data_IF_034254877391
#
_entry.id   IF_034254877391
#
_cell.length_a   1.000
_cell.length_b   1.000
_cell.length_c   1.000
_cell.angle_alpha   90.00
_cell.angle_beta   90.00
_cell.angle_gamma   90.00
#
_symmetry.space_group_name_H-M   'P 1'
#
loop_
_entity.id
_entity.type
_entity.pdbx_description
1 polymer ?
#
# COMPACT_ATOMS: atom_id res chain seq x y z
N UNK A 1 -11.68 -5.60 -40.99
CA UNK A 1 -11.10 -6.85 -40.40
C UNK A 1 -10.44 -6.24 -38.88
N UNK A 2 -11.26 -7.28 -38.00
CA UNK A 2 -10.86 -6.47 -36.23
C UNK A 2 -9.37 -6.87 -35.78
N UNK A 3 -8.39 -6.53 -36.21
CA UNK A 3 -6.42 -6.75 -35.94
C UNK A 3 -6.56 -7.31 -34.37
N UNK A 4 -6.46 -8.42 -34.35
CA UNK A 4 -6.39 -9.66 -33.69
C UNK A 4 -4.75 -8.86 -32.72
N UNK A 5 -5.57 -8.45 -31.22
CA UNK A 5 -4.80 -8.36 -30.47
C UNK A 5 -3.66 -9.18 -29.82
N UNK A 6 -2.62 -8.86 -28.96
CA UNK A 6 -1.61 -9.95 -28.23
C UNK A 6 -1.30 -9.08 -27.53
N UNK A 7 -0.64 -10.04 -26.29
CA UNK A 7 0.66 -9.45 -25.64
C UNK A 7 1.52 -10.26 -25.50
N UNK A 8 2.67 -9.87 -25.30
CA UNK A 8 4.30 -10.97 -25.04
C UNK A 8 4.52 -10.97 -23.97
N UNK A 9 5.11 -11.96 -23.43
CA UNK A 9 5.73 -12.13 -22.20
C UNK A 9 7.02 -13.04 -22.11
N UNK A 10 7.82 -12.88 -21.10
CA UNK A 10 8.86 -13.35 -21.49
C UNK A 10 9.19 -14.83 -20.53
N UNK A 11 9.80 -16.15 -21.54
CA UNK A 11 9.95 -17.19 -20.67
C UNK A 11 10.25 -17.74 -19.22
N UNK A 12 11.41 -16.41 -19.10
CA UNK A 12 11.48 -16.30 -17.92
C UNK A 12 12.29 -14.90 -17.33
N UNK A 13 11.10 -14.28 -16.53
CA UNK A 13 10.62 -12.49 -15.64
C UNK A 13 12.18 -12.10 -15.41
N UNK A 14 13.07 -12.95 -14.74
CA UNK A 14 13.97 -12.75 -13.79
C UNK A 14 15.71 -12.07 -14.68
N UNK A 15 15.29 -12.48 -16.12
CA UNK A 15 16.43 -11.59 -16.95
C UNK A 15 16.12 -9.96 -16.73
N UNK A 16 14.98 -9.74 -16.76
CA UNK A 16 15.06 -8.20 -16.59
C UNK A 16 15.68 -7.53 -15.85
N UNK A 17 15.97 -8.44 -14.52
CA UNK A 17 17.45 -7.62 -13.74
C UNK A 17 18.81 -7.18 -14.19
N UNK A 18 18.99 -8.12 -15.96
CA UNK A 18 20.49 -8.04 -16.40
C UNK A 18 19.97 -7.24 -17.67
N UNK A 19 18.96 -7.19 -18.19
CA UNK A 19 18.87 -6.93 -19.78
C UNK A 19 17.69 -5.94 -19.83
N UNK A 20 17.06 -5.21 -18.91
CA UNK A 20 15.87 -4.52 -19.02
C UNK A 20 15.98 -3.35 -20.22
N UNK A 21 17.61 -2.96 -20.11
CA UNK A 21 17.50 -1.63 -21.10
C UNK A 21 17.56 -2.66 -22.55
N UNK A 22 17.68 -3.53 -22.79
CA UNK A 22 18.10 -4.05 -24.07
C UNK A 22 16.25 -4.77 -24.61
N UNK A 23 15.90 -5.41 -23.69
CA UNK A 23 14.68 -5.54 -23.81
C UNK A 23 14.01 -4.25 -24.05
N UNK A 24 13.80 -3.32 -23.42
CA UNK A 24 12.99 -1.97 -23.51
C UNK A 24 13.36 -1.64 -24.70
N UNK A 25 14.97 -1.36 -25.61
CA UNK A 25 14.85 -1.06 -26.76
C UNK A 25 14.35 -1.51 -27.75
N UNK A 26 14.16 -2.92 -27.83
CA UNK A 26 13.56 -3.61 -28.26
C UNK A 26 11.97 -3.31 -28.77
N UNK A 27 11.41 -3.07 -27.64
CA UNK A 27 10.34 -3.00 -27.59
C UNK A 27 10.05 -1.77 -27.90
N UNK A 28 10.60 -0.72 -27.68
CA UNK A 28 10.96 0.60 -28.24
C UNK A 28 10.91 1.21 -29.57
N UNK A 29 11.50 0.27 -30.78
CA UNK A 29 11.86 0.10 -31.67
C UNK A 29 10.86 -0.45 -32.32
N UNK A 30 10.05 -0.92 -32.28
CA UNK A 30 8.81 -1.98 -32.81
C UNK A 30 7.33 -0.79 -32.62
N UNK A 31 7.36 -0.79 -31.01
CA UNK A 31 6.32 0.78 -31.05
C UNK A 31 6.57 1.85 -31.58
N UNK A 32 7.77 2.41 -31.84
CA UNK A 32 7.95 3.95 -31.91
C UNK A 32 7.55 4.57 -30.78
N UNK A 33 8.15 4.04 -29.65
CA UNK A 33 7.83 5.13 -28.47
C UNK A 33 9.42 5.26 -28.08
N UNK A 34 9.31 6.00 -27.10
CA UNK A 34 10.58 6.93 -26.66
C UNK A 34 11.48 5.00 -25.48
N UNK A 35 12.45 5.45 -25.34
CA UNK A 35 12.77 3.79 -24.95
C UNK A 35 12.83 4.29 -23.40
N UNK A 36 12.79 4.75 -22.45
CA UNK A 36 12.56 5.38 -21.16
C UNK A 36 11.39 4.91 -20.96
N UNK A 37 9.75 4.79 -21.72
CA UNK A 37 8.54 5.06 -21.66
C UNK A 37 8.29 3.41 -21.74
N UNK A 38 9.06 2.86 -22.85
CA UNK A 38 9.29 1.24 -22.87
C UNK A 38 10.15 0.57 -21.32
N UNK A 39 11.16 1.21 -21.28
CA UNK A 39 11.61 0.62 -20.07
C UNK A 39 10.59 0.87 -19.00
N UNK A 40 10.01 1.31 -18.68
CA UNK A 40 8.97 1.76 -17.34
C UNK A 40 8.11 0.72 -17.65
N UNK A 41 7.52 -0.01 -18.54
CA UNK A 41 6.35 -0.76 -18.96
C UNK A 41 7.17 -2.08 -18.93
N UNK A 42 8.11 -2.54 -19.59
CA UNK A 42 9.26 -3.92 -19.20
C UNK A 42 8.57 -3.92 -17.73
N UNK A 43 9.42 -3.11 -17.26
CA UNK A 43 9.86 -3.29 -15.36
C UNK A 43 9.08 -3.19 -14.82
N UNK A 44 7.93 -2.67 -14.64
CA UNK A 44 6.67 -3.16 -14.18
C UNK A 44 5.77 -3.81 -14.72
N UNK A 45 6.49 -4.82 -15.77
CA UNK A 45 4.90 -5.85 -16.20
C UNK A 45 5.72 -6.98 -15.74
N UNK A 46 6.53 -6.94 -15.00
CA UNK A 46 7.34 -8.24 -14.71
C UNK A 46 7.34 -9.51 -15.16
N UNK A 47 7.45 -9.76 -16.65
CA UNK A 47 7.90 -10.54 -17.73
C UNK A 47 6.79 -10.11 -18.19
N UNK A 48 5.63 -9.92 -18.51
CA UNK A 48 4.81 -9.32 -19.44
C UNK A 48 5.37 -7.99 -20.04
N UNK A 49 6.14 -7.97 -21.39
CA UNK A 49 6.68 -7.43 -21.93
C UNK A 49 5.97 -6.07 -22.66
N UNK A 50 4.79 -6.23 -23.10
CA UNK A 50 4.18 -5.73 -23.67
C UNK A 50 2.20 -6.17 -23.61
N UNK A 51 1.29 -5.14 -23.62
CA UNK A 51 0.36 -5.34 -23.64
C UNK A 51 -0.82 -5.00 -24.61
N UNK A 52 -1.55 -6.32 -25.44
CA UNK A 52 -3.21 -5.67 -26.23
C UNK A 52 -2.36 -5.01 -27.11
N UNK A 53 -1.09 -5.04 -27.96
CA UNK A 53 -0.51 -4.68 -29.31
C UNK A 53 -1.35 -5.15 -30.23
N UNK A 54 -1.15 -4.85 -31.80
CA UNK A 54 -0.99 -5.73 -32.81
C UNK A 54 -0.96 -6.82 -33.12
N UNK A 55 -0.88 -8.31 -32.95
CA UNK A 55 -0.09 -9.16 -33.29
C UNK A 55 1.10 -9.11 -34.40
N UNK A 56 0.90 -8.65 -34.89
CA UNK A 56 2.21 -8.46 -36.10
C UNK A 56 3.35 -7.83 -34.81
N UNK A 57 3.41 -6.71 -34.44
CA UNK A 57 4.15 -6.07 -33.42
C UNK A 57 4.57 -6.72 -32.41
N UNK A 58 3.85 -8.19 -31.23
CA UNK A 58 4.15 -8.63 -30.76
C UNK A 58 5.27 -9.69 -31.32
N UNK A 59 4.81 -9.94 -32.27
CA UNK A 59 5.76 -10.85 -33.51
C UNK A 59 7.25 -10.31 -33.35
N UNK A 60 6.71 -9.03 -34.02
CA UNK A 60 8.59 -8.55 -34.25
C UNK A 60 9.47 -8.11 -32.82
N UNK A 61 8.37 -8.10 -32.04
CA UNK A 61 9.11 -7.26 -30.77
C UNK A 61 9.74 -9.23 -30.40
N UNK A 62 9.19 -10.40 -30.60
CA UNK A 62 9.58 -11.85 -30.38
C UNK A 62 10.84 -12.51 -30.59
N UNK A 63 10.93 -11.40 -32.32
CA UNK A 63 11.73 -12.14 -33.05
C UNK A 63 13.09 -11.49 -32.76
N UNK A 64 12.69 -9.51 -31.96
CA UNK A 64 13.45 -9.05 -31.72
C UNK A 64 14.46 -9.48 -29.92
N UNK A 65 13.74 -10.22 -29.14
CA UNK A 65 14.19 -10.84 -28.19
C UNK A 65 14.88 -12.17 -28.08
N UNK A 66 14.32 -13.34 -29.47
CA UNK A 66 15.16 -14.21 -29.86
C UNK A 66 16.53 -13.78 -30.30
N UNK A 67 16.91 -12.73 -30.97
CA UNK A 67 17.86 -12.29 -31.42
C UNK A 67 19.03 -11.72 -29.95
N UNK A 68 18.29 -11.40 -29.04
CA UNK A 68 19.41 -11.11 -28.01
C UNK A 68 19.45 -12.66 -26.94
N UNK A 69 18.60 -14.06 -27.07
CA UNK A 69 19.14 -14.54 -26.68
C UNK A 69 18.30 -15.21 -25.48
N UNK A 70 16.56 -13.96 -26.24
CA UNK A 70 15.78 -14.44 -24.47
C UNK A 70 14.49 -15.06 -25.24
N UNK A 71 14.32 -15.80 -24.58
CA UNK A 71 12.96 -16.41 -24.79
C UNK A 71 11.36 -15.30 -24.36
N UNK A 72 10.85 -15.56 -25.53
CA UNK A 72 9.15 -15.05 -25.06
C UNK A 72 8.32 -15.95 -25.94
N UNK A 73 6.96 -15.73 -25.50
CA UNK A 73 5.81 -16.17 -26.03
C UNK A 73 4.82 -15.16 -26.14
N UNK A 74 3.49 -15.46 -27.41
CA UNK A 74 2.55 -14.54 -27.41
C UNK A 74 1.26 -15.26 -27.24
N UNK A 75 0.89 -14.57 -26.06
CA UNK A 75 -0.84 -14.39 -25.89
C UNK A 75 -2.10 -13.72 -26.89
N UNK A 76 -3.40 -14.44 -26.72
CA UNK A 76 -3.94 -13.52 -27.45
C UNK A 76 -4.59 -12.70 -26.41
N UNK A 77 -4.82 -13.05 -25.89
CA UNK A 77 -5.90 -12.35 -24.06
C UNK A 77 -5.21 -12.46 -23.08
N UNK A 78 -4.18 -11.50 -22.61
CA UNK A 78 -4.20 -11.65 -21.11
C UNK A 78 -4.99 -11.70 -20.06
N UNK A 79 -5.30 -12.59 -19.07
CA UNK A 79 -6.17 -12.62 -18.33
C UNK A 79 -5.92 -11.80 -17.40
N UNK A 80 -6.74 -11.21 -16.20
CA UNK A 80 -6.72 -10.24 -15.23
C UNK A 80 -6.51 -11.83 -14.31
N UNK A 81 -5.31 -12.05 -13.28
CA UNK A 81 -5.45 -12.92 -12.44
C UNK A 81 -6.71 -12.56 -11.79
N UNK A 82 -6.91 -14.04 -10.89
CA UNK A 82 -8.09 -14.22 -10.16
C UNK A 82 -8.07 -13.46 -9.01
N UNK A 83 -9.34 -12.54 -8.44
CA UNK A 83 -9.32 -12.14 -7.26
C UNK A 83 -8.73 -12.94 -6.01
N UNK A 84 -7.56 -12.38 -5.14
CA UNK A 84 -7.24 -13.38 -4.16
C UNK A 84 -7.68 -13.21 -2.87
N UNK A 85 -8.41 -14.80 -2.34
CA UNK A 85 -9.15 -15.30 -1.55
C UNK A 85 -8.01 -15.12 -0.61
N UNK A 86 -8.28 -14.26 0.58
CA UNK A 86 -7.58 -14.37 1.96
C UNK A 86 -7.48 -15.85 2.65
N UNK A 87 -6.55 -16.87 2.84
CA UNK A 87 -6.68 -17.80 3.34
C UNK A 87 -6.77 -17.62 4.92
N UNK A 88 -7.68 -18.49 5.87
CA UNK A 88 -8.44 -18.05 7.04
C UNK A 88 -7.19 -19.60 7.35
N UNK A 89 -6.81 -20.36 6.87
CA UNK A 89 -6.73 -21.35 7.06
C UNK A 89 -5.23 -22.41 6.14
N UNK A 90 -4.43 -22.87 6.69
CA UNK A 90 -3.64 -23.77 5.82
C UNK A 90 -3.00 -24.91 6.15
N UNK A 91 -3.47 -26.48 5.79
CA UNK A 91 -2.02 -26.99 5.95
C UNK A 91 -1.38 -27.59 4.73
N UNK A 92 -0.65 -27.93 4.91
CA UNK A 92 0.07 -28.57 3.94
C UNK A 92 0.63 -30.10 3.74
N UNK A 93 0.25 -31.26 3.18
CA UNK A 93 0.88 -32.61 3.26
C UNK A 93 0.90 -33.32 2.14
N UNK A 94 1.29 -34.26 1.90
CA UNK A 94 2.18 -35.16 1.20
C UNK A 94 1.64 -35.30 0.08
N UNK A 95 -0.32 -35.44 0.04
CA UNK A 95 -1.03 -35.56 -0.81
C UNK A 95 -1.75 -33.99 -1.83
N UNK A 96 -1.78 -33.01 -0.92
CA UNK A 96 -2.05 -31.64 -1.38
C UNK A 96 -1.99 -30.66 -0.01
N UNK A 97 -2.81 -29.69 -0.04
CA UNK A 97 -3.14 -28.79 0.78
C UNK A 97 -4.64 -28.99 1.18
N UNK A 98 -4.74 -28.41 2.55
CA UNK A 98 -6.60 -27.82 3.15
C UNK A 98 -6.25 -26.29 3.43
N UNK A 99 -7.20 -25.90 2.39
CA UNK A 99 -7.27 -24.35 2.48
C UNK A 99 -8.88 -23.97 2.92
N UNK A 100 -8.61 -23.17 4.17
CA UNK A 100 -9.96 -22.24 4.15
C UNK A 100 -10.16 -21.39 4.41
N UNK A 101 -11.00 -20.61 3.79
CA UNK A 101 -11.25 -18.97 3.87
C UNK A 101 -11.90 -18.86 4.84
N UNK A 102 -12.45 -17.90 5.70
CA UNK A 102 -12.35 -17.37 6.99
C UNK A 102 -14.17 -17.35 6.67
N UNK A 103 -14.91 -18.22 7.66
CA UNK A 103 -16.06 -18.37 7.67
C UNK A 103 -16.61 -19.40 7.06
N UNK A 104 -15.91 -20.04 5.94
CA UNK A 104 -15.71 -21.27 5.07
C UNK A 104 -15.25 -22.24 5.86
N UNK A 105 -15.79 -23.81 5.45
CA UNK A 105 -15.53 -24.92 5.51
C UNK A 105 -14.05 -25.04 4.99
N UNK A 106 -12.97 -25.23 5.35
CA UNK A 106 -11.24 -25.91 4.85
C UNK A 106 -11.94 -26.68 3.69
N UNK A 107 -11.06 -26.46 2.58
CA UNK A 107 -11.64 -27.30 1.19
C UNK A 107 -10.07 -28.10 1.14
N UNK A 108 -9.98 -29.17 0.62
CA UNK A 108 -9.18 -30.14 0.44
C UNK A 108 -8.35 -29.72 -1.15
N UNK A 109 -7.30 -29.65 -1.49
CA UNK A 109 -6.92 -29.36 -2.59
C UNK A 109 -5.70 -30.04 -2.64
N UNK A 110 -5.53 -31.19 -3.65
CA UNK A 110 -4.65 -32.11 -3.92
C UNK A 110 -3.42 -31.54 -5.01
N UNK A 111 -2.36 -31.56 -5.08
CA UNK A 111 -1.12 -31.08 -5.58
C UNK A 111 -1.38 -30.87 -7.10
N UNK A 112 -1.77 -31.60 -7.51
CA UNK A 112 -2.41 -31.25 -8.98
C UNK A 112 -2.90 -30.15 -9.82
N UNK A 113 -3.92 -30.24 -8.47
CA UNK A 113 -4.54 -28.70 -8.90
C UNK A 113 -3.92 -27.26 -8.27
N UNK A 114 -2.53 -27.46 -7.60
CA UNK A 114 -1.37 -26.45 -7.39
C UNK A 114 -0.79 -25.89 -9.03
N UNK A 115 -1.03 -24.64 -9.64
CA UNK A 115 -0.44 -24.29 -10.04
C UNK A 115 0.87 -23.82 -10.18
N UNK A 116 1.06 -23.05 -8.74
CA UNK A 116 2.34 -22.36 -8.12
C UNK A 116 1.90 -21.89 -7.24
N UNK A 117 3.16 -21.52 -6.37
CA UNK A 117 3.18 -21.25 -4.95
C UNK A 117 4.58 -19.99 -5.02
N UNK A 118 3.94 -19.36 -4.23
CA UNK A 118 5.00 -17.76 -4.99
C UNK A 118 4.90 -16.71 -3.84
N UNK A 119 5.99 -16.47 -3.23
CA UNK A 119 6.70 -16.30 -2.16
C UNK A 119 6.71 -14.36 -2.28
N UNK A 120 6.39 -13.35 -2.06
CA UNK A 120 6.24 -11.89 -2.13
C UNK A 120 6.51 -11.39 -1.07
N UNK A 121 6.76 -9.84 -1.35
CA UNK A 121 6.96 -8.67 -0.57
C UNK A 121 6.50 -7.79 -1.08
N UNK A 122 5.41 -7.04 -1.13
CA UNK A 122 4.80 -5.82 -1.86
C UNK A 122 4.79 -4.68 -0.78
N UNK A 123 5.64 -3.71 -1.57
CA UNK A 123 5.72 -2.09 -0.85
C UNK A 123 4.22 -1.88 -0.59
N UNK A 124 3.55 -1.16 0.78
CA UNK A 124 2.28 -0.57 1.32
C UNK A 124 2.89 0.57 1.50
N UNK A 125 2.04 1.57 0.39
CA UNK A 125 2.40 3.16 0.91
C UNK A 125 1.50 3.07 2.68
N UNK A 126 1.87 3.27 3.56
CA UNK A 126 1.30 3.47 5.25
C UNK A 126 -0.07 4.42 4.89
N UNK A 127 -1.31 3.46 4.42
CA UNK A 127 -1.83 4.47 4.74
C UNK A 127 -2.44 4.95 5.82
N UNK A 128 -3.04 5.67 5.88
CA UNK A 128 -3.21 6.21 7.44
C UNK A 128 -4.07 5.86 8.88
N UNK A 129 -4.34 4.30 7.73
CA UNK A 129 -4.53 2.95 9.56
C UNK A 129 -3.72 2.89 9.93
N UNK A 130 -2.82 3.86 10.38
CA UNK A 130 -1.70 3.16 11.05
C UNK A 130 -2.14 2.32 12.38
N UNK A 131 -3.38 2.22 12.89
CA UNK A 131 -3.91 1.76 14.15
C UNK A 131 -3.60 -0.01 14.19
N UNK A 132 -3.46 -0.56 13.16
CA UNK A 132 -3.39 -2.00 13.19
C UNK A 132 -2.34 -3.31 12.90
N UNK A 133 -0.91 -2.35 12.79
CA UNK A 133 -0.10 -3.30 12.92
C UNK A 133 0.83 -2.98 14.17
N UNK A 134 0.60 -3.77 15.28
CA UNK A 134 1.63 -4.12 15.88
C UNK A 134 2.80 -4.33 15.40
N UNK A 135 4.24 -3.08 15.66
CA UNK A 135 5.70 -3.64 15.63
C UNK A 135 5.89 -4.66 15.91
N UNK A 136 6.75 -6.00 15.09
CA UNK A 136 7.24 -7.10 15.25
C UNK A 136 8.11 -7.22 16.36
N UNK A 137 6.85 -7.32 17.31
CA UNK A 137 7.62 -7.74 19.13
C UNK A 137 9.08 -8.48 19.15
N UNK A 138 10.23 -7.85 19.51
CA UNK A 138 11.23 -9.01 19.37
C UNK A 138 10.98 -9.86 20.42
N UNK A 139 11.05 -10.77 20.14
CA UNK A 139 10.51 -12.33 20.99
C UNK A 139 12.06 -12.96 21.38
N UNK A 140 12.36 -12.97 22.26
CA UNK A 140 13.77 -13.40 22.79
C UNK A 140 14.37 -14.80 22.29
N UNK A 141 13.92 -15.07 22.00
CA UNK A 141 14.30 -16.79 20.63
C UNK A 141 13.62 -16.99 19.47
N UNK A 142 14.28 -16.01 18.55
CA UNK A 142 14.39 -15.66 16.70
C UNK A 142 15.76 -16.89 16.20
N UNK A 143 15.27 -17.16 15.54
CA UNK A 143 16.31 -17.95 14.49
C UNK A 143 17.31 -16.76 13.60
N UNK A 144 18.53 -17.08 13.56
CA UNK A 144 19.30 -16.66 12.60
C UNK A 144 18.69 -16.45 11.12
N UNK A 145 18.15 -17.12 10.54
CA UNK A 145 17.50 -16.65 9.46
C UNK A 145 16.21 -15.66 9.27
N UNK A 146 15.32 -15.84 10.60
CA UNK A 146 14.42 -14.99 11.19
C UNK A 146 14.58 -13.36 11.16
N UNK A 147 16.47 -13.29 12.18
CA UNK A 147 16.63 -12.26 12.48
C UNK A 147 17.19 -11.17 11.18
N UNK A 148 18.30 -12.00 10.13
CA UNK A 148 18.45 -12.03 9.29
C UNK A 148 17.12 -11.00 8.03
N UNK A 149 16.38 -11.48 8.32
CA UNK A 149 15.07 -11.42 7.12
C UNK A 149 14.26 -9.78 7.74
N UNK A 150 14.28 -9.92 9.64
CA UNK A 150 13.77 -8.88 9.64
C UNK A 150 14.39 -7.10 9.54
N UNK A 151 15.91 -7.85 9.49
CA UNK A 151 16.90 -6.87 10.01
C UNK A 151 16.69 -5.95 8.19
N UNK A 152 16.53 -6.38 7.36
CA UNK A 152 16.45 -6.06 6.17
C UNK A 152 14.94 -5.84 5.74
N UNK A 153 14.39 -6.11 6.59
CA UNK A 153 12.87 -5.39 6.14
C UNK A 153 12.86 -4.09 7.01
N UNK A 154 13.34 -4.04 8.27
CA UNK A 154 13.34 -2.90 9.22
C UNK A 154 13.85 -1.80 8.32
N UNK A 155 15.17 -2.16 8.07
CA UNK A 155 15.83 -1.34 7.33
C UNK A 155 15.76 -0.58 5.99
N UNK A 156 14.71 -1.80 5.21
CA UNK A 156 13.73 -1.17 4.25
C UNK A 156 13.25 0.19 4.25
N UNK A 157 11.97 -0.55 5.51
CA UNK A 157 10.89 0.67 5.75
C UNK A 157 11.88 1.63 6.23
N UNK A 158 12.24 1.56 7.19
CA UNK A 158 13.18 2.64 7.87
C UNK A 158 13.58 3.84 6.40
N UNK A 159 14.04 2.80 5.67
CA UNK A 159 15.04 4.20 4.46
C UNK A 159 13.45 4.58 3.64
N UNK A 160 13.04 3.70 2.98
CA UNK A 160 12.02 4.09 2.60
C UNK A 160 10.45 4.54 2.93
N UNK A 161 10.49 4.78 4.12
CA UNK A 161 9.13 5.37 4.90
C UNK A 161 7.78 4.74 4.61
N UNK A 162 8.15 3.30 4.33
CA UNK A 162 7.26 2.47 3.64
C UNK A 162 6.94 0.96 4.84
N UNK A 163 5.52 0.32 4.35
CA UNK A 163 5.53 -0.84 4.74
C UNK A 163 5.54 -2.31 4.10
N UNK A 164 6.58 -3.02 3.87
CA UNK A 164 6.52 -4.32 3.45
C UNK A 164 5.61 -5.28 3.71
N UNK A 165 4.57 -5.75 3.01
CA UNK A 165 3.57 -6.63 2.77
C UNK A 165 3.83 -8.21 3.05
N UNK A 166 4.73 -8.98 3.61
CA UNK A 166 5.07 -10.67 3.57
C UNK A 166 3.55 -11.57 2.95
N UNK A 167 3.90 -12.35 2.28
CA UNK A 167 2.82 -13.30 2.00
C UNK A 167 3.02 -14.47 0.72
N UNK A 168 2.47 -15.13 0.62
CA UNK A 168 2.51 -16.36 0.05
C UNK A 168 0.90 -16.59 -0.93
N UNK A 169 1.32 -16.23 -2.24
CA UNK A 169 0.18 -17.06 -3.32
C UNK A 169 0.35 -17.78 -3.65
N UNK A 170 -1.13 -18.94 -3.53
CA UNK A 170 -1.09 -20.16 -4.08
C UNK A 170 -2.33 -20.06 -5.20
N UNK A 171 -1.64 -20.31 -6.45
CA UNK A 171 -2.45 -20.18 -7.99
C UNK A 171 -2.62 -21.63 -7.82
N UNK A 172 -4.19 -21.73 -8.30
CA UNK A 172 -4.77 -23.04 -8.80
C UNK A 172 -5.38 -23.45 -10.27
N UNK A 173 -5.58 -24.59 -10.49
CA UNK A 173 -5.82 -24.68 -11.42
C UNK A 173 -7.85 -24.15 -11.68
N UNK A 174 -7.54 -23.47 -12.46
CA UNK A 174 -8.98 -22.27 -12.92
C UNK A 174 -8.92 -21.19 -11.89
N UNK A 175 -10.02 -20.23 -11.96
CA UNK A 175 -9.82 -18.96 -11.46
C UNK A 175 -10.18 -18.94 -9.84
N UNK A 176 -8.56 -19.47 -9.09
CA UNK A 176 -8.61 -19.38 -8.17
C UNK A 176 -7.13 -19.00 -7.42
N UNK A 177 -7.47 -17.92 -6.31
CA UNK A 177 -5.79 -17.53 -6.06
C UNK A 177 -6.11 -17.69 -4.75
N UNK A 178 -5.20 -18.13 -3.54
CA UNK A 178 -5.07 -17.91 -2.56
C UNK A 178 -4.30 -17.47 -1.77
N UNK A 179 -4.03 -16.15 -0.80
CA UNK A 179 -3.40 -15.43 -0.18
C UNK A 179 -2.84 -15.43 1.14
N UNK A 180 -1.99 -16.05 1.46
CA UNK A 180 -1.62 -16.19 2.87
C UNK A 180 -0.92 -15.18 3.35
N UNK A 181 -0.92 -14.26 4.16
CA UNK A 181 -0.18 -12.96 4.96
C UNK A 181 0.61 -13.71 5.97
N UNK A 182 1.40 -13.08 6.42
CA UNK A 182 2.56 -13.14 7.35
C UNK A 182 2.09 -12.76 8.25
N UNK A 183 1.37 -12.04 8.72
CA UNK A 183 0.84 -11.50 10.04
C UNK A 183 -0.59 -12.39 10.40
N UNK A 184 -1.06 -12.96 9.95
CA UNK A 184 -2.87 -13.35 10.07
C UNK A 184 -2.10 -14.77 10.79
N UNK A 185 -2.03 -14.72 12.43
CA UNK A 185 -1.71 -15.27 13.53
C UNK A 185 -2.41 -16.86 13.28
N UNK A 186 -3.91 -16.83 13.18
CA UNK A 186 -4.29 -18.00 13.16
C UNK A 186 -4.19 -19.05 11.99
N UNK A 187 -3.79 -18.51 10.76
CA UNK A 187 -3.43 -19.72 9.57
C UNK A 187 -2.43 -20.68 9.69
N UNK A 188 -1.58 -20.22 10.34
CA UNK A 188 -0.53 -20.86 10.91
C UNK A 188 -0.99 -22.35 11.98
N UNK A 189 -1.81 -22.30 12.42
CA UNK A 189 -2.44 -22.81 13.96
C UNK A 189 -1.59 -24.50 13.74
N UNK A 190 -1.72 -24.72 12.59
CA UNK A 190 -1.34 -26.31 12.24
C UNK A 190 0.21 -26.74 11.63
N UNK A 191 0.54 -25.68 11.41
CA UNK A 191 2.13 -25.50 10.91
C UNK A 191 3.65 -26.34 12.26
N UNK A 192 3.73 -27.36 11.42
CA UNK A 192 4.73 -28.12 12.38
C UNK A 192 5.63 -27.73 12.59
N UNK A 193 5.98 -27.14 14.24
CA UNK A 193 6.72 -26.65 14.57
C UNK A 193 6.66 -24.88 15.22
N UNK A 194 5.30 -24.65 14.48
CA UNK A 194 4.78 -23.50 14.94
C UNK A 194 5.30 -22.35 16.48
N UNK A 195 5.77 -21.49 15.67
CA UNK A 195 6.33 -20.99 16.66
C UNK A 195 5.59 -19.48 17.75
N UNK A 196 6.12 -18.61 18.00
CA UNK A 196 4.82 -17.03 18.42
C UNK A 196 5.67 -15.85 17.58
N UNK A 197 6.17 -16.25 16.88
CA UNK A 197 7.28 -15.55 15.70
C UNK A 197 6.34 -15.64 14.15
N UNK A 198 5.29 -14.65 14.04
CA UNK A 198 4.82 -14.60 12.35
C UNK A 198 5.40 -14.76 11.82
N UNK A 199 7.01 -14.41 11.48
CA UNK A 199 7.88 -14.51 10.62
C UNK A 199 8.55 -16.04 10.53
N UNK A 200 8.66 -16.09 11.26
CA UNK A 200 9.16 -17.57 11.86
C UNK A 200 8.19 -18.28 10.83
N UNK A 201 6.93 -18.73 11.25
CA UNK A 201 5.82 -19.05 10.73
C UNK A 201 6.00 -18.80 9.32
N UNK A 202 5.70 -18.09 8.88
CA UNK A 202 6.11 -17.49 7.32
C UNK A 202 6.92 -18.26 6.23
N UNK A 203 8.27 -18.34 7.38
CA UNK A 203 9.55 -18.85 6.52
C UNK A 203 9.26 -20.20 6.72
N UNK A 204 8.66 -20.95 7.50
CA UNK A 204 8.55 -22.16 8.38
C UNK A 204 7.22 -22.61 7.22
N UNK A 205 6.33 -21.84 6.80
CA UNK A 205 5.37 -22.25 5.56
C UNK A 205 5.82 -22.57 4.03
N UNK A 206 6.63 -20.94 3.71
CA UNK A 206 6.97 -21.02 2.27
C UNK A 206 8.24 -22.28 2.47
N UNK A 207 8.60 -22.85 3.60
CA UNK A 207 9.81 -23.82 2.93
C UNK A 207 9.08 -25.68 3.23
N UNK A 208 8.03 -25.58 3.97
CA UNK A 208 6.90 -26.55 3.81
C UNK A 208 6.22 -27.33 2.19
N UNK A 209 5.79 -25.79 1.93
CA UNK A 209 4.77 -25.43 0.73
C UNK A 209 5.86 -26.19 -0.15
N UNK A 210 7.47 -25.81 -0.74
CA UNK A 210 8.36 -25.35 -1.48
C UNK A 210 8.99 -27.07 -1.18
N UNK A 211 9.05 -28.01 -0.04
CA UNK A 211 9.62 -29.06 0.25
C UNK A 211 8.32 -30.35 -0.27
N UNK A 212 7.56 -30.00 -0.26
CA UNK A 212 6.08 -30.54 -0.52
C UNK A 212 5.74 -30.52 -2.02
N UNK A 213 6.14 -29.12 -2.57
CA UNK A 213 5.23 -28.90 -3.97
C UNK A 213 6.00 -30.47 -5.21
N UNK A 214 5.33 -30.95 -5.96
CA UNK A 214 5.93 -31.93 -6.84
C UNK A 214 6.36 -30.87 -8.02
N UNK A 215 7.25 -31.74 -8.77
CA UNK A 215 7.91 -31.26 -10.30
C UNK A 215 6.88 -30.07 -11.03
N UNK A 216 5.83 -30.63 -10.68
CA UNK A 216 4.85 -29.67 -11.68
C UNK A 216 3.87 -28.22 -11.30
N UNK A 217 4.54 -28.52 -9.89
CA UNK A 217 4.17 -26.76 -9.50
C UNK A 217 5.50 -25.83 -9.87
N UNK A 218 4.82 -24.54 -10.32
CA UNK A 218 6.04 -23.44 -11.09
C UNK A 218 6.39 -22.68 -9.12
N UNK A 219 7.51 -22.80 -9.07
CA UNK A 219 7.79 -22.63 -7.71
C UNK A 219 8.78 -21.21 -8.38
N UNK A 220 8.90 -19.88 -8.34
CA UNK A 220 9.76 -18.82 -8.76
C UNK A 220 10.90 -18.68 -7.85
N UNK A 221 12.09 -18.55 -8.67
CA UNK A 221 13.34 -18.74 -8.25
C UNK A 221 13.95 -17.89 -7.26
N UNK A 222 13.03 -16.44 -7.29
CA UNK A 222 12.97 -15.44 -6.27
C UNK A 222 12.57 -16.18 -4.77
N UNK A 223 11.44 -17.47 -4.79
CA UNK A 223 10.71 -17.84 -3.48
C UNK A 223 12.05 -18.90 -2.87
N UNK A 224 12.97 -19.57 -3.78
CA UNK A 224 13.76 -20.49 -3.74
C UNK A 224 15.13 -19.46 -2.92
N UNK A 225 14.89 -18.72 -3.30
CA UNK A 225 16.38 -17.91 -3.23
C UNK A 225 15.89 -17.34 -1.40
N UNK A 226 14.51 -16.73 -1.39
CA UNK A 226 13.74 -15.95 -0.12
C UNK A 226 14.73 -17.04 0.83
N UNK A 227 14.32 -18.77 0.29
CA UNK A 227 14.62 -19.78 1.90
C UNK A 227 16.03 -20.12 1.83
N UNK A 228 16.56 -19.87 0.63
CA UNK A 228 18.50 -19.78 0.75
C UNK A 228 18.69 -18.88 1.20
N UNK A 229 18.77 -17.47 1.29
CA UNK A 229 19.20 -16.31 1.09
C UNK A 229 18.77 -15.61 2.61
N UNK A 230 17.20 -15.67 2.58
CA UNK A 230 16.65 -15.20 4.00
C UNK A 230 16.70 -13.40 3.48
N UNK A 231 16.76 -13.31 2.51
CA UNK A 231 16.43 -11.39 1.94
C UNK A 231 15.00 -11.20 1.04
N UNK A 232 14.03 -10.32 1.58
CA UNK A 232 13.12 -9.92 1.13
C UNK A 232 13.37 -9.61 -0.08
N UNK A 233 14.50 -9.03 -0.58
CA UNK A 233 14.89 -7.82 -2.09
C UNK A 233 14.45 -9.38 -3.19
N UNK A 234 14.85 -10.43 -3.12
CA UNK A 234 14.45 -11.69 -4.20
C UNK A 234 12.98 -11.56 -4.66
N UNK A 235 12.30 -11.52 -3.88
CA UNK A 235 10.45 -11.15 -3.53
C UNK A 235 9.76 -10.24 -3.80
N UNK A 236 10.95 -9.06 -4.02
CA UNK A 236 9.90 -7.84 -3.59
C UNK A 236 9.52 -7.14 -5.17
N UNK A 237 8.30 -6.69 -5.08
CA UNK A 237 7.42 -5.75 -6.03
C UNK A 237 7.37 -4.56 -5.04
N UNK A 238 7.57 -3.58 -5.95
CA UNK A 238 7.23 -2.01 -5.63
C UNK A 238 5.86 -1.14 -5.39
N UNK A 239 4.61 -2.26 -6.34
CA UNK A 239 3.90 -2.02 -6.75
C UNK A 239 2.65 -3.12 -6.36
N UNK A 240 1.74 -3.08 -5.62
CA UNK A 240 0.36 -4.02 -6.26
C UNK A 240 0.37 -3.94 -7.33
N UNK A 241 0.20 -3.72 -8.40
CA UNK A 241 0.28 -4.11 -9.69
C UNK A 241 1.31 -4.70 -10.21
N UNK A 242 1.99 -4.41 -10.21
CA UNK A 242 3.79 -5.70 -10.21
C UNK A 242 3.04 -7.15 -9.68
N UNK A 243 3.01 -7.59 -8.79
CA UNK A 243 2.41 -8.99 -8.19
C UNK A 243 1.30 -9.30 -8.61
N UNK A 244 0.29 -8.50 -9.44
CA UNK A 244 -1.00 -8.75 -10.23
C UNK A 244 -0.35 -9.26 -11.26
N UNK A 245 0.81 -8.52 -12.11
CA UNK A 245 1.29 -8.20 -13.55
C UNK A 245 2.04 -9.95 -13.35
N UNK A 246 3.16 -10.50 -12.10
CA UNK A 246 3.74 -11.46 -12.34
C UNK A 246 2.71 -12.62 -11.72
N UNK A 247 1.54 -12.16 -11.06
CA UNK A 247 0.39 -13.61 -11.29
C UNK A 247 -0.30 -13.86 -12.29
N UNK A 248 -0.08 -12.85 -13.04
CA UNK A 248 -0.89 -12.68 -14.79
C UNK A 248 0.05 -13.41 -15.09
N UNK A 249 1.62 -13.67 -15.67
CA UNK A 249 2.69 -14.23 -15.67
C UNK A 249 2.45 -15.39 -15.46
N UNK A 250 2.07 -15.83 -14.48
CA UNK A 250 2.15 -17.15 -14.04
C UNK A 250 1.67 -18.49 -14.22
N UNK A 251 -0.25 -17.94 -14.75
CA UNK A 251 -1.17 -18.15 -15.08
C UNK A 251 -0.73 -18.61 -16.74
N UNK A 252 -0.54 -17.70 -17.39
CA UNK A 252 -0.21 -17.96 -18.60
C UNK A 252 0.97 -18.35 -19.08
N UNK A 253 2.07 -18.62 -17.97
CA UNK A 253 3.19 -19.69 -18.33
C UNK A 253 2.49 -20.78 -18.28
N UNK A 254 1.89 -21.08 -17.28
CA UNK A 254 1.09 -22.62 -16.74
C UNK A 254 0.68 -23.17 -17.97
N UNK A 255 -0.64 -22.14 -18.43
CA UNK A 255 -0.94 -22.58 -19.62
C UNK A 255 -0.55 -22.90 -20.82
N UNK A 256 1.08 -22.75 -21.00
CA UNK A 256 1.23 -22.43 -22.62
C UNK A 256 2.53 -23.56 -21.88
N UNK A 257 2.03 -24.36 -20.99
CA UNK A 257 2.98 -25.22 -20.29
C UNK A 257 4.34 -24.97 -20.15
N UNK A 258 4.99 -23.92 -20.21
CA UNK A 258 6.47 -23.52 -19.89
C UNK A 258 6.68 -23.93 -18.13
N UNK A 259 7.71 -24.56 -18.34
CA UNK A 259 8.16 -24.23 -16.61
C UNK A 259 8.74 -23.04 -16.48
N UNK A 260 8.96 -22.83 -15.19
CA UNK A 260 9.65 -21.59 -14.98
C UNK A 260 11.33 -21.56 -15.20
N UNK A 261 11.70 -20.68 -16.31
CA UNK A 261 13.06 -20.51 -16.85
C UNK A 261 13.42 -22.21 -17.46
N UNK A 262 12.08 -22.35 -18.16
CA UNK A 262 12.76 -23.56 -19.47
C UNK A 262 13.14 -23.00 -20.33
N UNK A 263 14.58 -23.36 -21.03
CA UNK A 263 15.16 -23.13 -21.82
C UNK A 263 14.08 -23.36 -22.68
N UNK A 264 14.03 -22.60 -23.71
CA UNK A 264 13.49 -22.42 -25.33
C UNK A 264 14.30 -23.42 -25.76
N UNK A 265 14.22 -24.87 -26.27
CA UNK A 265 14.74 -25.24 -27.24
C UNK A 265 14.54 -24.80 -28.44
N UNK A 266 15.56 -24.58 -29.17
CA UNK A 266 15.78 -23.57 -30.47
C UNK A 266 14.18 -23.83 -31.24
N UNK A 267 13.38 -22.72 -30.87
CA UNK A 267 12.40 -22.77 -31.79
C UNK A 267 12.50 -22.87 -33.31
N UNK A 268 12.07 -23.77 -34.52
CA UNK A 268 12.64 -23.97 -35.64
C UNK A 268 12.62 -22.79 -36.43
N UNK A 269 13.74 -22.54 -37.26
CA UNK A 269 14.11 -21.34 -38.03
C UNK A 269 12.96 -21.11 -39.43
N UNK A 270 12.55 -22.26 -39.66
CA UNK A 270 10.70 -22.71 -40.10
C UNK A 270 9.54 -21.31 -39.90
N UNK A 271 9.46 -21.10 -38.82
CA UNK A 271 8.62 -20.30 -38.43
C UNK A 271 8.98 -18.73 -38.93
N UNK A 272 10.11 -18.36 -38.88
CA UNK A 272 10.25 -17.06 -38.67
C UNK A 272 10.90 -16.87 -40.60
N UNK A 273 10.82 -17.30 -41.60
CA UNK A 273 11.10 -17.15 -42.72
C UNK A 273 9.97 -16.77 -43.63
N UNK A 274 8.76 -17.22 -43.45
CA UNK A 274 7.45 -17.64 -44.80
C UNK A 274 6.58 -16.19 -44.36
N UNK A 275 6.81 -15.66 -42.79
CA UNK A 275 6.12 -13.74 -42.92
C UNK A 275 6.92 -12.84 -43.17
N UNK A 276 8.15 -13.01 -43.38
CA UNK A 276 8.90 -11.91 -43.80
C UNK A 276 8.25 -11.22 -45.63
N UNK A 277 8.08 -11.92 -46.07
CA UNK A 277 7.73 -11.82 -47.61
C UNK A 277 6.58 -11.30 -47.44
N UNK A 278 5.42 -11.47 -46.80
CA UNK A 278 4.26 -11.08 -46.52
C UNK A 278 4.12 -9.66 -46.20
N UNK A 279 5.02 -9.34 -45.49
CA UNK A 279 5.17 -7.74 -44.57
C UNK A 279 5.97 -7.07 -45.33
N UNK A 280 7.28 -7.16 -46.50
CA UNK A 280 7.76 -6.54 -47.07
C UNK A 280 6.79 -6.01 -48.49
N UNK A 281 5.79 -6.82 -48.94
CA UNK A 281 4.88 -6.57 -49.71
C UNK A 281 4.27 -5.33 -49.56
N UNK A 282 3.70 -5.44 -48.39
CA UNK A 282 2.50 -4.48 -47.73
C UNK A 282 3.36 -3.18 -47.40
N UNK A 283 4.32 -2.93 -47.28
CA UNK A 283 5.09 -1.91 -46.90
C UNK A 283 5.30 -0.83 -48.05
N UNK A 284 5.30 -1.56 -49.42
CA UNK A 284 5.59 -0.78 -50.51
C UNK A 284 4.45 -0.44 -51.81
N UNK A 285 3.03 -0.40 -50.93
CA UNK A 285 2.27 -0.04 -52.08
C UNK A 285 1.76 1.23 -51.10
N UNK A 286 1.82 1.91 -50.45
CA UNK A 286 1.81 3.35 -49.85
C UNK A 286 2.44 4.50 -49.66
N UNK A 287 3.42 4.33 -50.72
CA UNK A 287 4.47 5.25 -50.83
C UNK A 287 4.43 5.98 -51.78
N UNK A 288 3.95 5.42 -52.72
CA UNK A 288 4.30 6.20 -54.35
C UNK A 288 3.46 7.55 -54.59
N UNK A 289 2.29 7.71 -53.45
CA UNK A 289 1.43 9.28 -53.79
C UNK A 289 2.23 10.36 -52.26
N UNK A 290 3.12 10.27 -52.17
CA UNK A 290 3.77 11.60 -51.67
C UNK A 290 4.40 12.60 -52.70
N UNK A 291 3.60 13.20 -53.63
CA UNK A 291 4.21 14.48 -54.03
C UNK A 291 5.08 15.63 -53.39
N UNK A 292 6.27 15.82 -54.31
CA UNK A 292 7.19 17.04 -54.08
C UNK A 292 6.50 17.87 -53.47
N UNK A 293 6.56 18.26 -51.98
CA UNK A 293 6.55 19.55 -51.75
C UNK A 293 7.27 20.41 -51.88
N UNK A 294 7.44 21.69 -52.50
CA UNK A 294 8.22 22.63 -52.86
C UNK A 294 8.85 23.02 -51.96
N UNK A 295 10.28 23.31 -52.02
CA UNK A 295 11.49 24.15 -51.30
C UNK A 295 11.79 25.35 -50.66
N UNK A 296 10.45 26.34 -51.11
CA UNK A 296 10.24 27.81 -51.04
C UNK A 296 9.04 28.31 -50.05
N UNK A 297 9.49 28.68 -48.76
CA UNK A 297 9.03 29.57 -48.18
C UNK A 297 8.93 29.51 -46.39
N UNK A 298 10.05 29.21 -46.02
CA UNK A 298 10.76 29.09 -44.70
C UNK A 298 11.89 30.48 -44.34
N UNK A 299 11.28 31.49 -44.39
CA UNK A 299 12.56 32.89 -44.12
C UNK A 299 10.97 33.78 -43.86
N UNK A 300 10.98 34.57 -42.58
CA UNK A 300 10.53 35.40 -41.96
C UNK A 300 9.42 35.39 -40.99
N UNK A 301 9.59 34.41 -40.18
CA UNK A 301 8.58 34.42 -38.92
C UNK A 301 10.15 34.42 -37.57
N UNK A 302 11.03 35.08 -37.27
CA UNK A 302 11.73 35.92 -36.67
C UNK A 302 11.54 37.64 -36.22
N UNK A 303 9.88 37.93 -36.18
CA UNK A 303 10.33 39.53 -35.64
C UNK A 303 9.56 39.29 -34.57
N UNK A 304 9.48 39.88 -33.60
CA UNK A 304 9.04 40.97 -32.32
C UNK A 304 7.66 40.31 -32.01
N UNK A 305 7.57 39.68 -30.82
CA UNK A 305 6.36 40.40 -29.37
C UNK A 305 7.42 40.43 -28.04
N UNK A 306 7.94 41.72 -27.78
CA UNK A 306 7.91 42.61 -26.49
C UNK A 306 6.95 43.31 -26.02
N UNK A 307 6.71 43.16 -24.70
CA UNK A 307 5.55 43.76 -24.38
C UNK A 307 4.06 43.28 -24.84
N UNK A 308 3.19 43.30 -23.27
CA UNK A 308 2.85 44.28 -22.28
C UNK A 308 1.65 43.56 -21.37
N UNK A 309 2.04 44.33 -20.05
CA UNK A 309 1.08 44.52 -18.73
C UNK A 309 -0.17 43.50 -19.65
N UNK A 310 -0.98 43.29 -17.70
CA UNK A 310 -2.13 43.30 -16.90
C UNK A 310 -2.72 41.88 -17.32
N UNK A 311 -3.85 41.39 -16.67
CA UNK A 311 -4.12 41.74 -15.27
C UNK A 311 -5.15 40.73 -14.43
N UNK A 312 -5.40 40.45 -13.16
CA UNK A 312 -6.65 40.15 -12.82
C UNK A 312 -7.67 39.15 -13.71
N UNK A 313 -7.97 38.12 -13.54
CA UNK A 313 -9.30 37.31 -13.70
C UNK A 313 -9.47 36.35 -12.47
N UNK A 314 -9.96 36.54 -11.51
CA UNK A 314 -9.98 36.13 -10.15
C UNK A 314 -11.55 35.12 -11.34
N UNK A 315 -12.21 34.36 -11.27
CA UNK A 315 -13.53 33.32 -12.08
C UNK A 315 -13.58 32.37 -10.61
N UNK A 316 -14.85 32.57 -10.03
CA UNK A 316 -15.59 31.58 -9.21
C UNK A 316 -16.02 30.74 -9.95
N UNK A 317 -15.67 29.34 -10.22
CA UNK A 317 -16.63 28.07 -10.47
C UNK A 317 -17.07 27.19 -9.25
N UNK A 318 -18.48 27.62 -8.27
CA UNK A 318 -18.97 27.47 -7.76
C UNK A 318 -19.70 25.84 -8.78
N UNK A 319 -18.96 24.59 -8.47
CA UNK A 319 -19.64 23.40 -9.27
C UNK A 319 -20.50 22.92 -7.78
N UNK A 320 -21.30 23.16 -7.70
CA UNK A 320 -22.66 22.71 -6.89
C UNK A 320 -22.93 21.57 -7.49
N UNK A 321 -22.46 20.54 -6.96
CA UNK A 321 -23.26 18.86 -7.80
C UNK A 321 -23.59 18.15 -6.80
N UNK A 322 -24.97 18.57 -6.81
CA UNK A 322 -25.67 17.88 -6.49
C UNK A 322 -25.80 16.19 -6.02
N UNK A 323 -26.34 16.52 -4.41
CA UNK A 323 -27.08 15.95 -3.51
C UNK A 323 -28.58 14.53 -4.33
N UNK A 324 -27.96 13.58 -4.66
CA UNK A 324 -29.20 12.29 -4.90
C UNK A 324 -29.26 11.65 -3.77
N UNK A 325 -30.69 12.47 -3.14
CA UNK A 325 -30.96 11.52 -1.84
C UNK A 325 -31.50 10.20 -2.59
N UNK A 326 -31.06 9.22 -2.61
CA UNK A 326 -31.79 7.93 -2.94
C UNK A 326 -32.38 7.35 -1.35
N UNK A 327 -33.10 7.80 -1.13
CA UNK A 327 -33.94 6.62 0.29
C UNK A 327 -34.15 5.25 -0.68
N UNK A 328 -33.49 4.41 -0.11
CA UNK A 328 -33.83 3.03 0.60
C UNK A 328 -33.99 2.84 1.48
N UNK A 329 -35.18 3.03 1.94
CA UNK A 329 -36.17 2.63 3.18
C UNK A 329 -36.96 1.62 2.11
N UNK A 330 -36.67 0.09 2.52
CA UNK A 330 -37.79 -1.08 2.67
C UNK A 330 -37.31 -2.40 3.51
N UNK A 331 -38.09 -2.18 4.71
CA UNK A 331 -38.54 -3.64 4.98
C UNK A 331 -38.18 -4.78 4.84
N UNK A 332 -37.47 -5.13 5.74
CA UNK A 332 -37.90 -6.35 6.61
C UNK A 332 -37.85 -6.95 7.86
N UNK A 333 -38.89 -6.59 8.73
CA UNK A 333 -39.37 -7.10 10.13
C UNK A 333 -39.90 -9.14 9.62
N UNK A 334 -38.51 -9.24 10.83
CA UNK A 334 -38.90 -10.84 11.55
C UNK A 334 -38.26 -10.97 12.83
N UNK A 335 -39.33 -10.84 13.67
CA UNK A 335 -39.56 -11.02 14.93
C UNK A 335 -39.86 -12.68 14.74
N UNK A 336 -39.11 -12.98 15.79
CA UNK A 336 -39.20 -14.07 16.18
C UNK A 336 -38.92 -14.09 17.47
N UNK A 337 -38.92 -14.49 18.68
CA UNK A 337 -38.92 -15.02 20.25
C UNK A 337 -38.13 -16.25 20.15
N UNK A 338 -37.28 -16.56 21.06
CA UNK A 338 -37.50 -17.76 22.20
C UNK A 338 -36.31 -16.95 23.28
N UNK A 339 -37.55 -17.43 24.20
CA UNK A 339 -36.78 -17.25 25.68
C UNK A 339 -35.97 -18.18 26.27
N UNK A 340 -35.09 -17.83 27.14
CA UNK A 340 -34.06 -18.41 28.28
C UNK A 340 -33.51 -17.98 29.33
N UNK A 341 -34.51 -17.97 30.45
CA UNK A 341 -33.97 -17.44 31.43
C UNK A 341 -33.14 -18.18 32.53
N UNK A 342 -31.99 -17.80 32.58
CA UNK A 342 -30.98 -18.16 33.59
C UNK A 342 -30.59 -17.10 34.40
N UNK A 343 -31.24 -17.46 35.28
CA UNK A 343 -30.64 -16.75 36.79
C UNK A 343 -29.47 -16.81 37.57
N UNK A 344 -29.17 -15.22 38.22
CA UNK A 344 -28.56 -14.99 39.78
C UNK A 344 -26.62 -15.02 39.13
N UNK A 345 -25.85 -14.34 40.00
CA UNK A 345 -26.35 -13.21 40.61
C UNK A 345 -25.67 -11.97 41.25
N UNK A 346 -25.95 -10.59 41.89
CA UNK A 346 -25.23 -9.98 41.96
C UNK A 346 -24.05 -9.74 42.68
N UNK A 347 -23.46 -8.73 42.80
CA UNK A 347 -22.49 -7.85 44.03
C UNK A 347 -21.26 -7.43 43.50
N UNK A 348 -20.96 -6.21 43.29
CA UNK A 348 -20.23 -4.93 44.33
C UNK A 348 -20.67 -3.57 43.85
N UNK A 349 -20.42 -2.94 45.23
CA UNK A 349 -21.13 -1.60 45.72
C UNK A 349 -19.24 -1.00 45.34
N UNK A 350 -19.52 0.16 44.53
CA UNK A 350 -18.37 0.95 44.97
C UNK A 350 -18.77 2.82 44.98
N UNK A 351 -18.48 3.39 46.16
CA UNK A 351 -19.17 4.39 46.59
C UNK A 351 -18.04 5.56 45.68
N UNK A 352 -19.94 6.49 46.06
CA UNK A 352 -19.30 7.96 45.04
C UNK A 352 -18.05 8.78 45.78
N UNK A 353 -17.54 9.26 45.38
CA UNK A 353 -16.39 10.30 45.97
C UNK A 353 -16.76 12.05 44.84
N UNK A 354 -16.61 12.97 45.76
CA UNK A 354 -17.29 13.92 45.16
C UNK A 354 -15.65 14.69 45.11
N UNK A 355 -15.20 14.91 43.39
CA UNK A 355 -13.94 15.79 43.37
C UNK A 355 -14.51 17.06 41.83
N UNK A 356 -15.29 17.98 41.83
CA UNK A 356 -15.38 18.14 41.02
C UNK A 356 -14.98 20.28 41.19
N UNK A 357 -14.52 19.99 42.27
CA UNK A 357 -14.02 21.66 42.46
C UNK A 357 -12.63 21.85 42.39
N UNK A 358 -11.46 21.23 42.09
CA UNK A 358 -10.28 21.39 41.97
C UNK A 358 -9.79 21.81 40.50
N UNK A 359 -10.57 21.29 38.86
CA UNK A 359 -9.58 21.54 37.78
C UNK A 359 -10.75 22.92 37.69
N UNK A 360 -11.85 23.45 37.83
CA UNK A 360 -11.99 24.42 37.39
C UNK A 360 -11.33 26.07 37.68
N UNK A 361 -10.74 25.95 39.37
CA UNK A 361 -9.68 26.76 40.02
C UNK A 361 -8.16 26.87 39.28
N UNK A 362 -7.38 25.30 38.94
CA UNK A 362 -6.54 25.66 38.10
C UNK A 362 -6.66 26.18 36.78
N UNK A 363 -7.83 25.94 35.44
CA UNK A 363 -7.74 26.50 34.17
C UNK A 363 -8.14 27.66 34.16
N UNK A 364 -9.03 28.72 35.53
CA UNK A 364 -9.16 30.06 35.07
C UNK A 364 -8.14 30.81 35.77
N UNK A 365 -6.91 29.85 36.71
CA UNK A 365 -5.14 30.80 36.89
C UNK A 365 -4.67 30.73 35.56
N UNK A 366 -4.69 30.04 34.58
CA UNK A 366 -3.91 29.98 33.65
C UNK A 366 -4.62 30.50 32.64
N UNK A 367 -5.78 30.90 32.07
CA UNK A 367 -6.77 31.93 31.09
C UNK A 367 -6.65 33.10 31.73
N UNK A 368 -6.25 33.83 32.96
CA UNK A 368 -5.93 34.98 33.39
C UNK A 368 -4.54 35.19 33.26
N UNK A 369 -3.73 34.36 32.70
CA UNK A 369 -2.19 34.15 32.56
C UNK A 369 -1.82 35.12 30.94
N UNK A 370 -3.10 33.93 30.38
CA UNK A 370 -2.72 33.94 28.95
C UNK A 370 -3.00 35.68 28.49
N UNK A 371 -3.75 36.69 29.29
CA UNK A 371 -4.29 37.31 28.81
C UNK A 371 -3.39 39.34 29.05
N UNK A 372 -2.22 38.90 29.35
CA UNK A 372 -1.11 39.82 29.84
C UNK A 372 0.27 39.96 29.17
N UNK A 373 -0.03 38.96 27.84
CA UNK A 373 0.99 39.03 27.02
C UNK A 373 0.76 40.04 25.89
N UNK A 374 1.57 41.10 25.41
CA UNK A 374 0.90 42.34 24.02
C UNK A 374 1.54 41.92 23.36
N UNK A 375 1.37 41.85 22.47
CA UNK A 375 1.48 41.67 21.16
C UNK A 375 2.92 42.37 20.76
N UNK A 376 3.76 42.86 21.45
CA UNK A 376 4.88 44.26 20.73
C UNK A 376 6.01 43.38 21.49
N UNK A 377 6.25 42.21 21.97
CA UNK A 377 7.93 41.74 22.27
C UNK A 377 8.19 40.57 21.52
N UNK A 378 6.99 40.09 20.34
CA UNK A 378 7.43 38.78 19.91
C UNK A 378 8.30 38.59 18.72
N UNK A 379 8.84 39.70 18.55
CA UNK A 379 9.53 40.09 17.08
C UNK A 379 11.63 39.71 17.46
N UNK A 380 11.69 38.78 17.42
CA UNK A 380 12.99 38.48 17.37
C UNK A 380 13.24 36.77 17.95
N UNK A 381 13.24 35.54 17.30
CA UNK A 381 14.15 34.48 17.57
C UNK A 381 13.25 33.28 16.64
N UNK A 382 14.04 33.09 15.43
CA UNK A 382 13.66 32.12 14.43
C UNK A 382 14.73 30.42 15.12
N UNK A 383 13.23 30.21 16.36
CA UNK A 383 13.45 29.14 16.72
C UNK A 383 12.58 28.28 17.62
N UNK A 384 11.51 27.95 16.85
CA UNK A 384 10.56 26.66 17.18
C UNK A 384 9.47 26.32 16.05
N UNK A 385 8.80 26.79 15.45
CA UNK A 385 8.10 26.77 14.70
C UNK A 385 7.74 26.09 14.15
N UNK A 386 8.25 24.91 12.98
CA UNK A 386 8.10 24.25 12.41
C UNK A 386 7.02 22.99 13.06
N UNK A 387 8.15 22.44 14.37
CA UNK A 387 7.15 21.25 15.05
C UNK A 387 5.78 21.84 15.59
N UNK A 388 5.41 23.55 16.18
CA UNK A 388 4.49 23.74 16.43
C UNK A 388 3.42 24.05 15.43
N UNK A 389 3.66 24.19 14.52
CA UNK A 389 2.93 23.97 12.85
C UNK A 389 2.65 22.67 13.15
N UNK A 390 3.20 21.83 12.94
CA UNK A 390 2.92 20.70 12.96
C UNK A 390 1.56 20.42 13.92
N UNK A 391 1.67 20.41 15.07
CA UNK A 391 1.14 20.20 16.09
C UNK A 391 -0.50 21.06 16.11
N UNK A 392 -0.20 22.15 15.93
CA UNK A 392 -1.31 22.89 16.03
C UNK A 392 -2.62 22.09 14.59
N UNK A 393 -1.36 22.17 13.59
CA UNK A 393 -2.29 21.56 12.24
C UNK A 393 -2.80 19.80 12.37
N UNK A 394 -2.89 19.25 13.30
CA UNK A 394 -2.60 18.09 13.79
C UNK A 394 -4.02 18.53 14.93
N UNK A 395 -4.13 19.36 15.99
CA UNK A 395 -4.84 19.76 16.59
C UNK A 395 -6.30 19.94 15.63
N UNK A 396 -5.89 21.38 14.76
CA UNK A 396 -7.53 21.69 14.20
C UNK A 396 -7.86 21.05 13.25
N UNK A 397 -7.30 19.75 12.62
CA UNK A 397 -7.92 18.55 11.85
C UNK A 397 -8.25 17.78 12.56
N UNK A 398 -8.39 17.26 13.92
CA UNK A 398 -8.21 16.23 14.99
C UNK A 398 -9.38 16.45 15.92
N UNK A 399 -9.28 17.89 16.45
CA UNK A 399 -9.98 18.22 17.90
C UNK A 399 -8.63 17.46 19.34
N UNK A 400 -7.75 16.98 18.34
CA UNK A 400 -7.45 16.07 19.87
C UNK A 400 -5.80 16.36 19.88
N UNK A 401 -5.10 16.32 21.15
CA UNK A 401 -3.81 16.47 21.27
C UNK A 401 -3.13 15.26 21.50
N UNK A 402 -1.88 14.94 20.99
CA UNK A 402 -1.50 13.15 21.76
C UNK A 402 -0.64 14.01 23.23
N UNK A 403 -0.32 12.45 24.15
CA UNK A 403 0.36 13.21 25.22
C UNK A 403 1.80 13.61 25.46
N UNK A 404 2.24 13.05 23.79
CA UNK A 404 3.87 13.64 23.35
C UNK A 404 3.86 15.08 23.24
N UNK A 405 2.79 15.11 22.51
CA UNK A 405 2.40 16.62 21.99
C UNK A 405 2.21 17.86 22.80
N UNK A 406 1.45 17.28 23.94
CA UNK A 406 0.67 18.16 25.57
C UNK A 406 2.49 18.24 25.98
N UNK A 407 3.33 17.28 26.03
CA UNK A 407 4.75 17.26 26.79
C UNK A 407 5.58 18.51 26.14
N UNK A 408 5.21 18.44 24.84
CA UNK A 408 5.82 19.09 23.99
C UNK A 408 6.07 20.35 24.12
N UNK A 409 4.75 20.78 24.55
CA UNK A 409 4.22 22.29 24.58
C UNK A 409 4.44 22.51 26.00
N UNK A 410 4.40 21.59 26.87
CA UNK A 410 4.67 21.96 28.17
C UNK A 410 6.12 22.46 28.42
N UNK A 411 7.04 21.91 27.94
CA UNK A 411 8.38 21.75 28.05
C UNK A 411 8.48 23.41 27.13
N UNK A 412 7.75 23.73 25.82
CA UNK A 412 8.04 25.01 25.12
C UNK A 412 7.62 26.34 26.03
N UNK A 413 6.28 25.82 26.77
CA UNK A 413 6.09 26.98 27.61
C UNK A 413 7.20 26.86 29.10
N UNK A 414 7.69 26.32 29.43
CA UNK A 414 9.00 26.23 30.21
C UNK A 414 10.18 26.93 30.04
N UNK A 415 10.00 26.53 28.72
CA UNK A 415 11.40 27.22 28.23
C UNK A 415 11.28 28.98 28.21
N UNK A 416 10.01 29.18 27.10
CA UNK A 416 9.86 30.64 27.54
C UNK A 416 9.72 31.10 28.62
N UNK A 417 9.38 30.53 29.53
CA UNK A 417 9.36 31.01 30.93
C UNK A 417 11.02 30.64 31.89
N UNK A 418 11.90 30.68 31.32
CA UNK A 418 13.36 30.11 31.71
C UNK A 418 13.52 31.80 31.23
N UNK A 419 13.56 32.02 30.59
CA UNK A 419 14.31 33.42 29.87
C UNK A 419 13.71 34.82 30.50
N UNK A 420 12.15 34.71 31.19
CA UNK A 420 12.02 35.70 32.10
C UNK A 420 12.75 36.27 33.08
N UNK A 421 13.99 36.80 33.37
CA UNK A 421 14.44 36.88 34.42
C UNK A 421 13.26 38.22 34.99
N UNK A 422 12.44 37.74 35.71
CA UNK A 422 11.76 38.67 36.19
C UNK A 422 10.67 38.20 37.47
N UNK A 423 10.49 38.26 39.23
CA UNK A 423 9.78 38.24 39.94
C UNK A 423 8.39 37.40 39.97
N UNK A 424 8.17 36.50 40.26
CA UNK A 424 6.77 36.15 41.40
C UNK A 424 5.28 35.76 40.46
N UNK A 425 5.84 34.25 39.89
CA UNK A 425 5.08 33.03 40.25
C UNK A 425 5.33 31.97 41.01
N UNK A 426 5.27 32.09 42.16
CA UNK A 426 5.80 31.23 43.42
C UNK A 426 5.57 29.85 42.70
N UNK A 427 5.98 28.72 42.49
CA UNK A 427 6.38 27.04 43.22
C UNK A 427 4.53 26.58 44.02
N UNK A 428 3.61 26.34 42.80
CA UNK A 428 2.51 25.91 43.52
C UNK A 428 2.27 24.28 42.15
N UNK A 429 3.29 24.10 40.77
CA UNK A 429 3.13 23.35 40.02
C UNK A 429 4.43 21.92 40.48
N UNK A 430 4.19 22.11 42.06
CA UNK A 430 4.94 20.67 42.22
C UNK A 430 4.03 20.01 42.86
N UNK A 431 2.70 19.73 42.76
CA UNK A 431 1.51 18.95 42.83
C UNK A 431 1.59 17.84 42.43
N UNK A 432 1.67 16.82 43.22
CA UNK A 432 1.24 15.09 42.76
C UNK A 432 0.28 15.17 42.14
N UNK A 433 -0.83 16.00 42.34
CA UNK A 433 -1.88 15.91 41.22
C UNK A 433 -1.86 16.02 39.59
N UNK A 434 -0.52 16.87 39.23
CA UNK A 434 -0.28 16.77 37.95
C UNK A 434 0.25 15.42 37.70
N UNK A 435 1.16 14.98 38.32
CA UNK A 435 1.32 13.59 38.13
C UNK A 435 0.54 12.02 38.39
N UNK A 436 -0.51 12.20 39.15
CA UNK A 436 -2.01 11.73 39.39
C UNK A 436 -2.75 11.94 37.85
N UNK A 437 -3.49 12.99 37.61
CA UNK A 437 -3.81 13.76 36.29
C UNK A 437 -2.74 12.88 34.97
N UNK A 438 -1.77 12.58 35.17
CA UNK A 438 -0.75 11.70 34.20
C UNK A 438 -1.12 10.71 34.67
N UNK A 439 -1.12 9.85 35.62
CA UNK A 439 -1.12 8.79 35.48
C UNK A 439 -2.97 7.82 35.96
N UNK A 440 -3.37 8.04 35.68
CA UNK A 440 -4.80 7.83 35.51
C UNK A 440 -4.88 7.88 34.27
N UNK A 441 -4.33 8.64 33.29
CA UNK A 441 -3.97 8.33 31.78
C UNK A 441 -3.73 7.07 30.69
N UNK A 442 -2.50 6.26 32.05
CA UNK A 442 -1.20 5.52 31.14
C UNK A 442 -2.38 4.22 30.88
N UNK A 443 -3.66 4.36 31.67
CA UNK A 443 -4.53 2.70 31.32
C UNK A 443 -5.63 2.98 30.19
N UNK A 444 -6.13 4.18 30.07
CA UNK A 444 -7.04 4.40 28.55
C UNK A 444 -7.13 5.55 27.75
N UNK A 445 -6.15 5.07 26.38
CA UNK A 445 -6.55 5.36 25.09
C UNK A 445 -6.02 6.86 24.83
N UNK A 446 -5.13 7.70 25.87
CA UNK A 446 -3.65 8.65 25.79
C UNK A 446 -4.18 9.96 24.72
N UNK A 447 -5.26 9.46 24.34
CA UNK A 447 -5.40 10.88 23.57
C UNK A 447 -6.75 12.33 24.35
N UNK A 448 -6.06 13.60 24.42
CA UNK A 448 -6.89 14.10 24.69
C UNK A 448 -8.01 14.93 23.64
N UNK A 449 -9.24 14.74 24.38
CA UNK A 449 -10.84 15.66 23.76
C UNK A 449 -10.95 16.88 24.33
N UNK A 450 -10.39 17.96 23.47
CA UNK A 450 -10.85 19.31 23.98
C UNK A 450 -11.83 19.86 23.80
N UNK A 451 -12.73 19.34 23.13
CA UNK A 451 -14.22 19.33 22.25
C UNK A 451 -15.30 19.60 23.51
N UNK A 452 -14.67 18.55 24.67
CA UNK A 452 -15.45 18.34 25.83
C UNK A 452 -15.29 19.81 26.77
N UNK A 453 -14.29 20.36 26.82
CA UNK A 453 -14.56 21.50 27.77
C UNK A 453 -14.46 22.73 26.88
N UNK A 454 -14.66 23.00 25.58
CA UNK A 454 -14.85 24.03 25.25
C UNK A 454 -16.58 24.31 24.91
N UNK A 455 -17.39 22.91 25.02
CA UNK A 455 -18.94 23.03 24.83
C UNK A 455 -19.35 23.59 26.20
N UNK A 456 -18.83 23.03 27.14
CA UNK A 456 -19.49 23.79 28.68
C UNK A 456 -19.78 25.10 28.86
N UNK A 457 -19.06 26.49 27.87
CA UNK A 457 -19.01 28.06 28.14
C UNK A 457 -20.15 27.96 27.02
N UNK A 458 -20.73 27.61 26.34
CA UNK A 458 -22.25 28.30 25.63
C UNK A 458 -23.29 27.98 25.60
N UNK A 459 -23.40 27.36 27.17
CA UNK A 459 -25.08 26.98 27.39
C UNK A 459 -25.42 28.30 28.76
N UNK A 460 -25.78 29.34 28.66
CA UNK A 460 -25.73 30.46 29.27
C UNK A 460 -26.08 32.40 28.48
N UNK A 461 -26.77 32.37 27.29
CA UNK A 461 -27.16 33.56 27.01
C UNK A 461 -28.63 33.01 26.55
N UNK A 462 -29.29 33.44 27.50
CA UNK A 462 -31.30 33.22 27.08
C UNK A 462 -31.30 35.15 26.26
N UNK A 463 -31.76 34.98 25.29
CA UNK A 463 -31.61 36.32 25.07
C UNK A 463 -33.30 37.22 25.69
N UNK A 464 -33.01 38.17 26.22
CA UNK A 464 -33.52 38.92 26.85
C UNK A 464 -34.84 39.37 26.37
N UNK A 465 -35.88 39.42 26.65
CA UNK A 465 -37.28 39.70 26.36
C UNK A 465 -37.61 41.08 25.61
N UNK A 466 -37.61 41.73 24.89
CA UNK A 466 -37.85 43.00 24.95
C UNK A 466 -39.70 43.07 24.45
N UNK A 467 -40.43 43.18 25.67
CA UNK A 467 -41.54 43.19 25.45
C UNK A 467 -42.13 44.82 25.38
N UNK A 468 -42.89 45.36 24.18
CA UNK A 468 -43.29 46.26 25.02
C UNK A 468 -44.42 46.96 23.55
N UNK A 469 -46.16 47.12 23.88
CA UNK A 469 -46.62 47.38 23.40
C UNK A 469 -47.00 47.10 21.59
#
# INVERSE_FOLDING_TARGET
MSKRRASLLLDDPEVLVADLLRVARVVAEVLGCPEADAALTVRYGHGVVVRDVPAPYARRIMRGLARLGLGSFIVERLRTPPRAKRAGHVEVGPQGLRLGVRFKPPREVPWEEVVAVNAFAVRSESGSDESDALPLRATSATTPEVNKLRAGIELYEDRERVRLRLGVDLLLEGPELFRVRHDTTGIYAHLPGRSRNALQNYLGLVSLLVAHAPEGVMVPPGTRRLLARHEHTDILFLKPEELESFTAWLLHAHEAGLPYGGAVEDLPDEILADEEEALVLAADEELDDAEELDDAELEDAAEAVAGDDAADDDDDADADDGLTDDDDEDDADATDDDDADGDAPTGSVFPATEEAGSVTAALRAISAAAEDLSEEDLADEDLADEDLEEVLDHFDRTRRLRADEVRAMIEAARSLDADAEDEAITTELRSSEVQEALGFFETSSGAWDVSRLVGEEHEGSEPESTREA
#
